data_IF_372048577736
#
_entry.id   IF_372048577736
#
_cell.length_a   1.000
_cell.length_b   1.000
_cell.length_c   1.000
_cell.angle_alpha   90.00
_cell.angle_beta   90.00
_cell.angle_gamma   90.00
#
_symmetry.space_group_name_H-M   'P 1'
#
loop_
_entity.id
_entity.type
_entity.pdbx_description
1 polymer ?
#
# COMPACT_ATOMS: atom_id res chain seq x y z
N UNK A 1 23.51 -10.09 2.84
CA UNK A 1 22.74 -11.71 2.94
C UNK A 1 21.35 -10.67 3.11
N UNK A 2 20.59 -11.14 2.12
CA UNK A 2 18.68 -11.14 1.82
C UNK A 2 18.42 -11.76 3.13
N UNK A 3 17.62 -11.01 3.66
CA UNK A 3 16.71 -11.49 4.86
C UNK A 3 14.81 -11.47 4.63
N UNK A 4 14.67 -12.23 4.20
CA UNK A 4 13.22 -12.33 4.06
C UNK A 4 12.50 -12.35 5.01
N UNK A 5 11.50 -11.83 5.57
CA UNK A 5 10.52 -11.43 6.75
C UNK A 5 9.05 -11.78 6.45
N UNK A 6 7.65 -12.22 6.81
CA UNK A 6 6.55 -12.46 6.39
C UNK A 6 5.79 -11.94 7.48
N UNK A 7 4.64 -10.83 7.07
CA UNK A 7 3.95 -10.60 8.30
C UNK A 7 3.15 -10.52 7.80
N UNK A 8 1.62 -12.04 8.40
CA UNK A 8 0.65 -12.06 7.61
C UNK A 8 -0.80 -11.23 8.57
N UNK A 9 -1.79 -10.98 8.36
CA UNK A 9 -2.74 -10.41 8.74
C UNK A 9 -4.39 -10.88 7.81
N UNK A 10 -5.12 -11.09 8.67
CA UNK A 10 -6.29 -11.03 8.96
C UNK A 10 -7.42 -9.82 8.42
N UNK A 11 -7.83 -9.74 7.45
CA UNK A 11 -8.85 -8.55 7.26
C UNK A 11 -9.90 -8.71 7.20
N UNK A 12 -10.64 -8.06 8.66
CA UNK A 12 -11.92 -8.48 8.21
C UNK A 12 -13.15 -6.90 8.38
N UNK A 13 -14.40 -6.73 7.72
CA UNK A 13 -15.13 -5.88 8.10
C UNK A 13 -14.91 -5.33 9.54
N UNK A 14 -16.26 -4.42 9.71
CA UNK A 14 -16.22 -4.02 11.29
C UNK A 14 -17.11 -4.66 11.88
N UNK A 15 -17.82 -5.74 11.52
CA UNK A 15 -18.71 -6.54 11.91
C UNK A 15 -18.06 -8.15 12.09
N UNK A 16 -16.20 -7.59 11.97
CA UNK A 16 -15.56 -9.08 11.61
C UNK A 16 -15.96 -10.09 10.90
N UNK A 17 -16.44 -10.21 10.06
CA UNK A 17 -16.54 -10.99 8.48
C UNK A 17 -15.44 -10.94 8.20
N UNK A 18 -14.45 -12.17 7.71
CA UNK A 18 -13.61 -12.32 6.95
C UNK A 18 -13.80 -11.32 5.18
N UNK A 19 -12.41 -10.82 4.70
CA UNK A 19 -12.91 -10.38 3.42
C UNK A 19 -11.68 -10.55 2.71
N UNK A 20 -10.44 -10.93 3.64
CA UNK A 20 -8.65 -11.08 2.96
C UNK A 20 -8.33 -11.89 4.17
N UNK A 21 -6.85 -12.49 3.71
CA UNK A 21 -5.62 -12.67 4.07
C UNK A 21 -4.55 -11.59 3.24
N UNK A 22 -4.34 -10.69 4.19
CA UNK A 22 -2.67 -10.30 3.54
C UNK A 22 -1.66 -10.57 4.12
N UNK A 23 -0.62 -11.02 3.28
CA UNK A 23 1.13 -11.06 3.46
C UNK A 23 1.66 -9.89 3.12
N UNK A 24 2.44 -9.25 4.48
CA UNK A 24 3.39 -8.03 3.87
C UNK A 24 4.71 -9.02 3.87
N UNK A 25 5.40 -8.96 2.62
CA UNK A 25 6.67 -9.74 2.42
C UNK A 25 7.82 -8.24 2.44
N UNK A 26 8.89 -8.73 3.31
CA UNK A 26 10.19 -7.50 3.36
C UNK A 26 11.07 -8.79 2.74
N UNK A 27 12.02 -8.21 1.80
CA UNK A 27 13.24 -8.46 1.68
C UNK A 27 14.25 -7.54 2.01
N UNK A 28 15.39 -7.81 2.76
CA UNK A 28 16.00 -6.67 3.12
C UNK A 28 17.28 -7.29 3.22
N UNK A 29 17.98 -6.29 2.42
CA UNK A 29 19.44 -6.40 2.06
C UNK A 29 20.33 -5.21 3.56
N UNK A 30 20.49 -5.97 4.13
CA UNK A 30 22.04 -4.91 4.85
C UNK A 30 22.98 -4.85 3.96
N UNK A 31 23.90 -3.87 3.88
CA UNK A 31 24.52 -3.18 3.27
C UNK A 31 25.76 -3.65 4.09
N UNK A 32 26.94 -4.64 4.01
CA UNK A 32 27.79 -5.13 5.11
C UNK A 32 29.26 -4.01 5.10
N UNK A 33 29.41 -3.61 6.11
CA UNK A 33 30.58 -2.25 6.36
C UNK A 33 29.66 -0.70 6.96
N UNK A 34 28.49 -0.69 6.59
CA UNK A 34 27.73 0.59 7.15
C UNK A 34 27.03 0.05 8.05
N UNK A 35 26.43 1.25 9.22
CA UNK A 35 25.67 1.38 10.26
C UNK A 35 24.29 0.46 9.91
N UNK A 36 23.86 -0.16 11.03
CA UNK A 36 22.51 -0.86 10.84
C UNK A 36 21.61 -0.52 9.87
N UNK A 37 21.73 1.19 9.90
CA UNK A 37 20.27 2.19 9.85
C UNK A 37 20.59 2.26 7.90
N UNK A 38 21.42 1.46 7.68
CA UNK A 38 22.19 1.56 6.01
C UNK A 38 21.57 0.24 5.14
N UNK A 39 19.81 0.00 5.17
CA UNK A 39 19.05 -1.34 4.79
C UNK A 39 18.75 -0.86 3.26
N UNK A 40 18.83 -1.51 2.46
CA UNK A 40 17.94 -1.30 1.19
C UNK A 40 17.09 -2.60 1.02
N UNK A 41 15.77 -2.89 0.16
CA UNK A 41 15.06 -3.88 -0.24
C UNK A 41 14.25 -3.24 -0.27
N UNK A 42 13.00 -4.83 -0.41
CA UNK A 42 12.03 -4.74 -1.63
C UNK A 42 10.44 -4.70 -0.43
N UNK A 43 9.80 -4.34 -0.66
CA UNK A 43 8.14 -5.03 -0.12
C UNK A 43 7.34 -5.14 -1.14
N UNK A 44 6.94 -6.25 -0.53
CA UNK A 44 5.30 -6.69 -1.73
C UNK A 44 4.68 -7.18 -0.70
N UNK A 45 3.25 -7.18 -1.41
CA UNK A 45 1.80 -7.14 -0.47
C UNK A 45 1.45 -8.66 -1.50
N UNK A 46 1.18 -9.40 -0.72
CA UNK A 46 0.31 -10.82 -1.01
C UNK A 46 -1.41 -10.80 -0.62
N UNK A 47 -2.51 -11.09 -1.21
CA UNK A 47 -3.62 -11.19 -0.55
C UNK A 47 -4.18 -12.63 -1.28
N UNK A 48 -4.62 -13.13 -0.28
CA UNK A 48 -5.96 -14.34 -0.48
C UNK A 48 -7.45 -13.72 0.06
N UNK A 49 -8.02 -13.91 -1.30
CA UNK A 49 -9.77 -13.36 -0.70
C UNK A 49 -10.45 -14.20 -1.76
N UNK A 50 -11.86 -13.94 -1.21
CA UNK A 50 -12.70 -14.86 -2.18
C UNK A 50 -13.32 -14.52 -3.51
N UNK A 51 -13.22 -15.34 -4.50
CA UNK A 51 -13.68 -14.17 -6.21
C UNK A 51 -15.37 -14.70 -6.16
N UNK A 52 -15.74 -13.52 -6.08
CA UNK A 52 -17.30 -13.86 -6.77
C UNK A 52 -17.78 -14.53 -7.35
N UNK A 53 -17.34 -14.93 -8.42
CA UNK A 53 -17.34 -15.02 -9.74
C UNK A 53 -17.43 -16.99 -9.34
N UNK A 54 -16.74 -16.94 -9.15
CA UNK A 54 -16.60 -18.99 -9.01
C UNK A 54 -16.96 -20.01 -7.65
N UNK A 55 -17.30 -18.89 -6.79
CA UNK A 55 -17.04 -19.28 -5.46
C UNK A 55 -16.13 -20.18 -4.91
N UNK A 56 -14.63 -19.94 -5.34
CA UNK A 56 -13.65 -20.16 -5.22
C UNK A 56 -12.61 -19.56 -4.23
N UNK A 57 -12.07 -19.39 -3.70
CA UNK A 57 -10.57 -18.38 -3.07
C UNK A 57 -9.94 -18.56 -4.07
N UNK A 58 -9.43 -16.98 -4.79
CA UNK A 58 -8.56 -16.79 -5.36
C UNK A 58 -7.86 -16.02 -5.07
N UNK A 59 -6.34 -16.74 -4.81
CA UNK A 59 -5.19 -16.37 -4.51
C UNK A 59 -4.82 -15.31 -5.60
N UNK A 60 -4.95 -14.16 -5.39
CA UNK A 60 -3.89 -13.08 -6.48
C UNK A 60 -3.04 -13.03 -6.15
N UNK A 61 -1.38 -14.27 -6.15
CA UNK A 61 -0.46 -13.81 -5.75
C UNK A 61 0.08 -12.87 -6.50
N UNK A 62 0.69 -11.81 -5.74
CA UNK A 62 1.67 -10.64 -6.38
C UNK A 62 1.15 -9.24 -7.20
N UNK A 63 0.97 -8.34 -5.90
CA UNK A 63 0.61 -7.22 -6.88
C UNK A 63 2.11 -6.81 -6.05
N UNK A 64 3.19 -6.67 -7.75
CA UNK A 64 4.63 -6.41 -7.68
C UNK A 64 4.73 -4.72 -6.82
N UNK A 65 4.92 -4.58 -6.36
CA UNK A 65 5.65 -3.78 -5.44
C UNK A 65 6.95 -4.14 -5.71
N UNK A 66 7.31 -3.99 -6.79
CA UNK A 66 9.20 -4.36 -7.15
C UNK A 66 10.01 -2.66 -6.62
N UNK A 67 10.06 -1.90 -6.34
CA UNK A 67 10.57 -0.94 -6.02
C UNK A 67 11.50 -0.97 -4.74
N UNK A 68 12.61 -0.76 -4.86
CA UNK A 68 13.59 -0.68 -3.66
C UNK A 68 13.37 0.67 -2.78
N UNK A 69 13.15 0.42 -1.44
CA UNK A 69 13.77 1.62 -0.68
C UNK A 69 15.05 1.84 -0.68
N UNK A 70 15.19 2.95 -0.38
CA UNK A 70 17.17 3.06 -0.37
C UNK A 70 17.11 4.12 0.99
N UNK A 71 17.98 4.44 1.25
CA UNK A 71 18.64 5.69 2.47
C UNK A 71 18.91 6.68 1.27
N UNK A 72 18.49 8.06 2.14
CA UNK A 72 18.34 9.11 1.34
C UNK A 72 19.61 10.18 1.91
N UNK A 73 19.50 10.38 3.38
CA UNK A 73 20.21 11.07 4.21
C UNK A 73 20.19 10.05 5.80
N UNK A 74 20.84 10.91 6.70
CA UNK A 74 21.11 10.26 8.08
C UNK A 74 20.09 10.40 9.19
N UNK A 75 18.54 10.64 8.38
CA UNK A 75 17.28 10.83 9.11
C UNK A 75 16.21 10.43 8.53
N UNK A 76 16.29 9.77 6.99
CA UNK A 76 15.43 9.39 6.22
C UNK A 76 15.57 8.39 5.14
N UNK A 77 14.69 7.83 4.85
CA UNK A 77 14.84 6.80 3.50
C UNK A 77 13.67 7.32 1.98
N UNK A 78 13.84 6.72 1.43
CA UNK A 78 12.87 7.09 0.62
C UNK A 78 12.27 5.72 -0.18
N UNK A 79 11.13 5.24 -0.32
CA UNK A 79 10.55 4.06 -0.92
C UNK A 79 10.02 4.58 -2.17
N UNK A 80 10.03 3.91 -3.19
CA UNK A 80 9.57 4.33 -4.62
C UNK A 80 8.36 3.56 -4.59
N UNK A 81 7.78 3.74 -4.95
CA UNK A 81 6.46 2.70 -5.09
C UNK A 81 6.24 2.61 -6.80
N UNK A 82 5.77 1.22 -7.18
CA UNK A 82 5.59 0.90 -8.70
C UNK A 82 3.99 0.81 -9.27
N UNK A 83 3.23 0.19 -9.58
CA UNK A 83 1.49 0.27 -9.66
C UNK A 83 1.35 -0.35 -8.34
N UNK A 84 0.52 0.23 -7.81
CA UNK A 84 -0.21 -0.24 -6.60
C UNK A 84 -1.65 -0.01 -7.11
N UNK A 85 -2.40 -1.41 -7.47
CA UNK A 85 -3.89 -1.70 -7.50
C UNK A 85 -4.33 -2.91 -6.68
N UNK A 86 -5.53 -2.56 -6.11
CA UNK A 86 -6.23 -3.50 -5.54
C UNK A 86 -6.80 -4.02 -6.70
N UNK A 87 -7.31 -5.36 -6.35
CA UNK A 87 -8.34 -5.80 -6.91
C UNK A 87 -9.67 -5.57 -6.74
N UNK A 88 -10.73 -5.20 -7.85
CA UNK A 88 -11.97 -4.84 -7.34
C UNK A 88 -12.90 -4.64 -6.58
N UNK A 89 -12.30 -6.13 -5.92
CA UNK A 89 -13.40 -7.12 -5.12
C UNK A 89 -12.93 -6.06 -3.66
N UNK A 90 -11.55 -6.03 -3.85
CA UNK A 90 -11.08 -5.43 -2.55
C UNK A 90 -11.03 -3.82 -2.48
N UNK A 91 -11.57 -3.18 -3.39
CA UNK A 91 -11.71 -1.76 -3.60
C UNK A 91 -13.08 -1.16 -2.80
N UNK A 92 -12.40 0.01 -2.89
CA UNK A 92 -13.81 0.72 -2.13
C UNK A 92 -14.13 0.65 -0.21
N UNK A 93 -13.32 -0.99 0.14
CA UNK A 93 -13.15 -1.72 1.79
C UNK A 93 -11.96 -0.62 2.73
N UNK A 94 -11.50 0.38 2.40
CA UNK A 94 -10.56 0.38 3.21
C UNK A 94 -9.38 -0.09 3.17
N UNK A 95 -8.97 -1.01 2.68
CA UNK A 95 -8.13 -2.34 2.45
C UNK A 95 -6.70 -1.55 1.99
N UNK A 96 -6.82 -0.80 0.70
CA UNK A 96 -5.47 0.02 0.93
C UNK A 96 -4.90 1.10 1.79
N UNK A 97 -5.62 1.58 2.52
CA UNK A 97 -4.86 2.52 3.83
C UNK A 97 -4.45 1.67 5.10
N UNK A 98 -5.23 0.03 4.83
CA UNK A 98 -4.46 -0.70 5.79
C UNK A 98 -3.28 -1.50 5.39
N UNK A 99 -3.27 -1.61 4.25
CA UNK A 99 -1.87 -2.03 3.87
C UNK A 99 -0.98 -1.42 4.00
N UNK A 100 -1.36 0.17 3.67
CA UNK A 100 -0.01 0.87 3.34
C UNK A 100 0.50 1.44 5.16
N UNK A 101 -0.54 1.42 6.15
CA UNK A 101 -0.64 1.21 7.62
C UNK A 101 0.56 0.18 8.20
N UNK A 102 0.15 -0.91 7.73
CA UNK A 102 0.71 -2.30 8.57
C UNK A 102 2.30 -2.17 7.75
N UNK A 103 2.41 -2.02 6.34
CA UNK A 103 3.63 -1.73 5.43
C UNK A 103 4.59 -0.76 6.42
N UNK A 104 4.00 0.55 6.79
CA UNK A 104 4.78 1.63 7.65
C UNK A 104 5.38 0.80 9.16
N UNK A 105 4.17 0.16 9.60
CA UNK A 105 4.09 -0.50 10.72
C UNK A 105 5.27 -1.85 11.13
N UNK A 106 5.55 -2.04 9.96
CA UNK A 106 6.66 -3.18 9.94
C UNK A 106 8.09 -3.14 9.23
N UNK A 107 8.47 -1.81 8.84
CA UNK A 107 9.48 -1.21 8.49
C UNK A 107 10.46 -1.20 9.63
N UNK A 108 11.52 -1.98 9.38
CA UNK A 108 12.62 -2.14 10.68
C UNK A 108 13.41 -0.28 10.38
N UNK A 109 12.54 0.74 10.38
CA UNK A 109 12.86 2.36 10.64
C UNK A 109 13.17 2.26 12.04
N UNK A 110 14.29 2.51 12.17
CA UNK A 110 14.68 3.60 13.19
C UNK A 110 13.79 4.68 13.73
N UNK A 111 13.59 4.67 15.01
CA UNK A 111 12.65 5.57 15.88
C UNK A 111 12.96 7.07 15.38
N UNK A 112 12.10 8.09 14.78
CA UNK A 112 11.95 9.45 14.27
C UNK A 112 12.41 9.46 12.68
N UNK A 113 12.67 8.39 12.52
CA UNK A 113 12.90 8.56 10.90
C UNK A 113 11.97 8.53 10.13
N UNK A 114 12.52 9.75 8.85
CA UNK A 114 11.06 10.16 7.78
C UNK A 114 11.25 9.01 6.70
N UNK A 115 10.08 8.20 6.58
CA UNK A 115 10.06 8.07 5.20
C UNK A 115 9.25 9.17 3.84
N UNK A 116 9.92 8.62 2.85
CA UNK A 116 9.61 9.61 1.78
C UNK A 116 9.18 8.57 0.59
N UNK A 117 7.92 8.91 0.11
CA UNK A 117 7.26 8.00 -0.61
C UNK A 117 7.41 8.92 -2.23
N UNK A 118 7.73 7.78 -2.76
CA UNK A 118 7.53 8.81 -4.78
C UNK A 118 7.16 7.45 -5.25
N UNK A 119 6.05 7.72 -6.18
CA UNK A 119 5.51 6.84 -7.31
C UNK A 119 5.16 7.53 -8.23
N UNK A 120 4.48 6.73 -9.48
CA UNK A 120 3.64 7.04 -10.71
C UNK A 120 2.28 6.77 -10.17
N UNK A 121 1.48 7.54 -10.62
CA UNK A 121 -0.07 7.27 -11.17
C UNK A 121 0.07 6.75 -12.47
N UNK A 122 -0.64 5.80 -12.74
CA UNK A 122 -1.46 4.96 -14.00
C UNK A 122 -2.78 5.25 -14.41
N UNK A 123 -3.28 5.72 -15.74
CA UNK A 123 -4.51 6.07 -16.31
C UNK A 123 -5.06 4.01 -15.91
N UNK A 124 -4.15 3.07 -15.75
CA UNK A 124 -4.98 1.97 -15.23
C UNK A 124 -5.68 2.01 -13.93
N UNK A 125 -5.17 3.05 -13.49
CA UNK A 125 -5.87 3.01 -11.79
C UNK A 125 -6.65 4.27 -12.30
N UNK A 126 -6.68 4.73 -13.23
CA UNK A 126 -8.15 6.07 -13.26
C UNK A 126 -9.20 5.79 -13.07
N UNK A 127 -9.28 4.26 -14.17
CA UNK A 127 -10.73 3.27 -13.89
C UNK A 127 -11.12 2.28 -13.26
N UNK A 128 -11.76 1.64 -12.53
CA UNK A 128 -11.90 0.41 -12.13
C UNK A 128 -13.17 -0.37 -12.60
N UNK A 129 -12.77 -1.24 -13.34
CA UNK A 129 -13.77 -2.03 -13.91
C UNK A 129 -13.64 -3.49 -13.18
N UNK A 130 -14.97 -3.90 -12.36
CA UNK A 130 -14.89 -5.68 -11.93
C UNK A 130 -15.93 -5.52 -11.08
N UNK A 131 -16.23 -6.51 -10.34
CA UNK A 131 -17.24 -6.79 -9.05
C UNK A 131 -16.39 -5.80 -7.62
N UNK A 132 -17.31 -4.64 -7.43
CA UNK A 132 -17.01 -3.74 -6.52
C UNK A 132 -17.85 -3.50 -5.41
N UNK A 133 -17.67 -3.81 -4.79
CA UNK A 133 -18.44 -4.56 -3.61
C UNK A 133 -19.62 -5.40 -4.05
N UNK A 134 -19.82 -6.24 -4.52
CA UNK A 134 -20.67 -7.69 -5.41
C UNK A 134 -21.59 -7.31 -6.14
N UNK A 135 -21.47 -5.81 -6.74
CA UNK A 135 -21.71 -5.06 -8.08
C UNK A 135 -21.17 -5.55 -9.34
N UNK A 136 -20.77 -6.11 -10.51
CA UNK A 136 -20.35 -5.81 -11.94
C UNK A 136 -20.36 -4.41 -12.17
N UNK A 137 -19.32 -3.47 -12.11
CA UNK A 137 -19.52 -2.17 -12.83
C UNK A 137 -18.58 -1.26 -12.82
N UNK A 138 -18.48 -0.68 -13.40
CA UNK A 138 -17.16 0.26 -13.65
C UNK A 138 -17.57 1.65 -13.04
N UNK A 139 -16.36 2.09 -12.25
CA UNK A 139 -16.48 3.38 -11.49
C UNK A 139 -15.23 4.62 -11.77
N UNK A 140 -15.10 5.35 -12.24
CA UNK A 140 -14.55 6.50 -12.10
C UNK A 140 -13.38 6.90 -10.79
N UNK A 141 -12.24 6.26 -11.23
CA UNK A 141 -11.48 5.97 -9.90
C UNK A 141 -10.54 7.41 -9.51
N UNK A 142 -10.42 8.03 -10.26
CA UNK A 142 -9.08 9.38 -11.04
C UNK A 142 -8.99 9.90 -9.12
N UNK A 143 -10.75 10.72 -8.70
CA UNK A 143 -10.65 11.31 -7.14
C UNK A 143 -10.53 11.22 -6.11
N UNK A 144 -10.83 9.58 -6.34
CA UNK A 144 -10.75 8.37 -5.14
C UNK A 144 -9.13 7.99 -5.02
N UNK A 145 -8.51 8.21 -6.03
CA UNK A 145 -7.27 7.23 -5.95
C UNK A 145 -6.46 8.99 -5.57
N UNK A 146 -6.96 10.16 -5.55
CA UNK A 146 -6.09 11.06 -5.50
C UNK A 146 -6.07 11.49 -4.37
N UNK A 147 -7.32 11.46 -3.90
CA UNK A 147 -7.89 11.58 -1.98
C UNK A 147 -6.91 10.61 -1.16
N UNK A 148 -6.35 9.29 -2.02
CA UNK A 148 -6.18 8.06 -1.16
C UNK A 148 -4.45 8.76 -1.14
N UNK A 149 -3.79 9.18 -1.93
CA UNK A 149 -2.39 9.84 -1.85
C UNK A 149 -2.32 10.72 -1.06
N UNK A 150 -3.24 11.59 -1.11
CA UNK A 150 -2.71 12.95 -0.66
C UNK A 150 -3.02 12.65 1.31
N UNK A 151 -3.87 11.44 1.16
CA UNK A 151 -4.12 11.45 3.13
C UNK A 151 -3.09 10.41 3.10
N UNK A 152 -1.88 10.14 2.77
CA UNK A 152 -0.41 9.11 2.97
C UNK A 152 0.40 10.40 2.72
N UNK A 153 0.55 11.41 2.07
CA UNK A 153 1.26 12.54 2.37
C UNK A 153 1.04 13.80 3.10
N UNK A 154 2.19 13.96 3.89
CA UNK A 154 2.12 15.24 4.66
C UNK A 154 2.14 16.11 4.04
N UNK A 155 0.85 17.11 4.05
CA UNK A 155 0.14 18.45 3.43
C UNK A 155 1.15 18.99 3.08
N UNK A 156 2.63 19.43 4.19
CA UNK A 156 3.51 20.71 4.28
C UNK A 156 4.40 20.28 3.31
N UNK A 157 4.60 18.84 2.55
CA UNK A 157 5.53 18.85 1.33
C UNK A 157 4.99 17.63 0.83
N UNK A 158 3.81 17.82 0.27
CA UNK A 158 3.33 16.89 -0.90
C UNK A 158 3.29 17.09 -2.61
N UNK A 159 3.75 16.43 -3.10
CA UNK A 159 3.75 16.93 -4.69
C UNK A 159 2.60 15.85 -4.98
N UNK A 160 1.59 15.89 -5.42
CA UNK A 160 0.75 15.30 -6.21
C UNK A 160 0.21 15.65 -7.66
N UNK A 161 0.52 15.16 -8.63
CA UNK A 161 -0.23 15.60 -9.90
C UNK A 161 -0.71 14.60 -10.59
N UNK A 162 -1.79 15.14 -11.25
CA UNK A 162 -2.61 13.75 -11.71
C UNK A 162 -3.32 14.58 -13.40
N UNK A 163 -3.02 14.34 -14.44
CA UNK A 163 -3.77 14.60 -15.56
C UNK A 163 -5.53 14.39 -16.03
N UNK A 164 -6.09 14.56 -16.71
CA UNK A 164 -7.02 14.30 -16.87
C UNK A 164 -7.39 12.71 -17.45
N UNK A 165 -6.39 12.16 -18.02
CA UNK A 165 -6.22 10.70 -18.44
C UNK A 165 -6.12 9.88 -17.11
N UNK A 166 -5.54 10.73 -15.78
CA UNK A 166 -5.18 9.54 -15.09
C UNK A 166 -3.74 9.45 -14.64
N UNK A 167 -2.59 9.58 -15.72
CA UNK A 167 -1.48 9.49 -15.39
C UNK A 167 -0.86 10.78 -14.88
N UNK A 168 0.30 10.55 -14.19
CA UNK A 168 0.60 11.23 -13.17
C UNK A 168 2.04 10.87 -12.32
N UNK A 169 2.35 11.49 -10.73
CA UNK A 169 2.86 10.88 -9.77
C UNK A 169 2.71 11.90 -9.16
N UNK A 170 3.52 11.12 -7.80
CA UNK A 170 3.79 11.77 -6.65
C UNK A 170 5.01 11.73 -5.29
N UNK A 171 5.11 12.42 -4.54
CA UNK A 171 5.86 12.18 -4.17
C UNK A 171 6.18 13.11 -2.48
N UNK A 172 6.33 12.26 -1.49
CA UNK A 172 5.75 13.34 -0.01
C UNK A 172 7.09 12.72 1.11
N UNK A 173 6.38 12.89 2.21
CA UNK A 173 6.79 12.54 3.39
C UNK A 173 5.38 11.48 3.64
N UNK A 174 5.74 10.27 4.05
CA UNK A 174 4.84 9.50 4.85
C UNK A 174 3.99 10.09 5.74
N UNK A 175 2.98 9.80 5.63
CA UNK A 175 2.07 10.15 7.30
C UNK A 175 0.53 8.87 7.37
N UNK A 176 1.15 8.04 7.95
CA UNK A 176 0.16 7.41 8.28
C UNK A 176 -1.44 7.04 7.93
N UNK A 177 -1.63 6.72 7.07
CA UNK A 177 -3.52 7.27 6.22
C UNK A 177 -4.30 6.51 7.63
N UNK A 178 -4.29 5.46 8.57
CA UNK A 178 -5.03 5.29 9.33
C UNK A 178 -5.05 6.20 10.73
N UNK A 179 -4.46 6.99 10.55
CA UNK A 179 -4.41 8.43 11.62
C UNK A 179 -4.52 10.05 11.11
N UNK A 180 -5.45 9.62 9.63
CA UNK A 180 -5.63 10.96 8.82
C UNK A 180 -6.56 11.29 9.73
N UNK A 181 -7.63 12.44 9.76
CA UNK A 181 -8.66 13.00 10.55
C UNK A 181 -9.60 12.81 9.72
N UNK A 182 -9.56 13.00 8.27
CA UNK A 182 -10.65 12.18 7.35
C UNK A 182 -11.12 10.92 7.19
N UNK A 183 -10.08 9.96 7.44
CA UNK A 183 -10.13 8.43 7.25
C UNK A 183 -11.02 8.22 8.53
N UNK A 184 -11.65 7.16 7.57
CA UNK A 184 -13.32 6.66 8.34
C UNK A 184 -12.98 4.64 8.28
N UNK A 185 -12.23 4.20 8.93
CA UNK A 185 -12.33 2.76 8.76
C UNK A 185 -13.64 2.17 8.56
N UNK A 186 -13.14 1.21 7.72
CA UNK A 186 -14.31 0.13 6.76
C UNK A 186 -13.69 -1.16 7.00
N UNK A 187 -12.85 -1.37 7.62
CA UNK A 187 -12.46 -2.78 7.53
C UNK A 187 -10.93 -2.10 8.83
N UNK A 188 -10.46 -3.75 9.35
CA UNK A 188 -9.96 -3.79 10.36
C UNK A 188 -8.49 -4.97 9.71
N UNK A 189 -7.24 -4.52 10.03
CA UNK A 189 -6.15 -5.94 10.03
C UNK A 189 -5.88 -6.63 11.46
N UNK A 190 -5.80 -7.50 11.57
CA UNK A 190 -5.57 -8.29 12.59
C UNK A 190 -4.48 -9.10 12.71
N UNK A 191 -2.81 -8.86 13.10
CA UNK A 191 -1.85 -9.92 12.80
C UNK A 191 -1.97 -11.37 13.23
N UNK A 192 -1.19 -12.69 12.78
CA UNK A 192 -2.09 -13.82 12.62
C UNK A 192 -0.47 -14.48 12.82
#
# INVERSE_FOLDING_TARGET
MVNTTRHPYRITDLQRVPIATMTIVQEIEKLDALPDRCCTGRVSVEFEYLESRHGSTARVRKFPFDERWLPLDDASFQMRIGDFMLPPELCCRGIGTLCWSEIHRTLPLPPGFSLLLAGSLSNKDATLTGNIPGKLQTIDNIERRNAFWRRMLDPANQVLVSDANGDGYFRGRFVDPATHASYTPKALATRI
#
